data_IF_214173760420
#
_entry.id   IF_214173760420
#
_cell.length_a   1.000
_cell.length_b   1.000
_cell.length_c   1.000
_cell.angle_alpha   90.00
_cell.angle_beta   90.00
_cell.angle_gamma   90.00
#
_symmetry.space_group_name_H-M   'P 1'
#
loop_
_entity.id
_entity.type
_entity.pdbx_description
1 polymer ?
#
# COMPACT_ATOMS: atom_id res chain seq x y z
N UNK A 1 13.62 -0.58 -16.68
CA UNK A 1 12.04 -0.38 -16.20
C UNK A 1 12.02 -0.26 -14.65
N UNK A 2 12.43 -1.16 -14.34
CA UNK A 2 12.41 -1.21 -12.48
C UNK A 2 13.36 -0.30 -11.86
N UNK A 3 13.74 0.10 -12.23
CA UNK A 3 14.52 1.78 -11.54
C UNK A 3 13.40 2.80 -12.39
N UNK A 4 12.83 2.70 -13.26
CA UNK A 4 12.55 4.01 -13.51
C UNK A 4 11.17 3.96 -12.75
N UNK A 5 10.63 2.73 -12.32
CA UNK A 5 9.27 2.48 -11.87
C UNK A 5 9.64 2.45 -10.02
N UNK A 6 11.04 2.51 -9.50
CA UNK A 6 11.58 2.78 -8.19
C UNK A 6 11.56 4.49 -8.09
N UNK A 7 12.25 5.10 -9.10
CA UNK A 7 11.67 6.50 -9.50
C UNK A 7 10.23 7.21 -9.37
N UNK A 8 9.57 7.01 -9.91
CA UNK A 8 8.09 7.01 -9.98
C UNK A 8 7.46 6.57 -8.46
N UNK A 9 7.67 5.36 -7.92
CA UNK A 9 7.30 5.37 -6.43
C UNK A 9 8.13 6.24 -5.30
N UNK A 10 9.12 7.12 -5.03
CA UNK A 10 10.04 7.86 -4.47
C UNK A 10 9.64 8.99 -4.63
N UNK A 11 8.74 9.61 -5.99
CA UNK A 11 8.83 10.87 -6.05
C UNK A 11 6.99 10.78 -5.41
N UNK A 12 5.81 9.82 -5.63
CA UNK A 12 4.32 9.38 -5.17
C UNK A 12 5.04 9.86 -3.15
N UNK A 13 5.48 8.56 -2.72
CA UNK A 13 5.79 8.81 -1.61
C UNK A 13 6.02 9.73 -1.03
N UNK A 14 7.34 10.72 -1.51
CA UNK A 14 7.65 12.33 -0.88
C UNK A 14 6.31 12.69 -1.16
N UNK A 15 5.38 12.87 -2.26
CA UNK A 15 4.34 13.67 -1.92
C UNK A 15 2.97 13.56 -0.74
N UNK A 16 3.05 12.45 -0.57
CA UNK A 16 1.63 11.96 0.65
C UNK A 16 1.88 12.44 1.72
N UNK A 17 2.96 13.00 2.60
CA UNK A 17 2.45 13.24 3.39
C UNK A 17 2.29 14.93 3.37
N UNK A 18 2.24 15.54 2.71
CA UNK A 18 1.91 16.81 2.41
C UNK A 18 0.96 17.25 1.89
N UNK A 19 0.05 16.26 1.45
CA UNK A 19 -1.09 16.33 1.18
C UNK A 19 -2.24 16.24 2.34
N UNK A 20 -3.17 17.31 1.95
CA UNK A 20 -4.28 17.59 3.41
C UNK A 20 -5.32 17.18 3.25
N UNK A 21 -6.08 17.16 2.13
CA UNK A 21 -7.44 16.17 1.72
C UNK A 21 -7.18 14.58 1.35
N UNK A 22 -7.84 13.84 2.68
CA UNK A 22 -7.73 12.28 2.82
C UNK A 22 -7.79 11.58 1.34
N UNK A 23 -8.91 12.37 0.49
CA UNK A 23 -9.23 11.70 -0.57
C UNK A 23 -8.11 11.99 -1.28
N UNK A 24 -7.30 12.87 -2.01
CA UNK A 24 -6.00 13.14 -2.89
C UNK A 24 -5.54 12.29 -1.92
N UNK A 25 -5.28 12.20 -0.30
CA UNK A 25 -3.71 11.05 -0.07
C UNK A 25 -4.49 9.85 -0.26
N UNK A 26 -5.74 9.22 -0.05
CA UNK A 26 -6.29 8.10 -0.68
C UNK A 26 -5.99 7.56 -2.29
N UNK A 27 -5.72 8.75 -3.09
CA UNK A 27 -5.69 8.27 -4.55
C UNK A 27 -4.23 8.35 -4.85
N UNK A 28 -3.62 8.94 -4.44
CA UNK A 28 -1.92 8.77 -4.29
C UNK A 28 -1.69 7.68 -3.32
N UNK A 29 -2.05 6.96 -2.71
CA UNK A 29 -1.88 5.59 -2.12
C UNK A 29 -2.06 4.50 -2.96
N UNK A 30 -3.15 4.83 -3.70
CA UNK A 30 -3.96 3.96 -5.02
C UNK A 30 -3.18 4.10 -5.84
N UNK A 31 -2.52 4.72 -6.42
CA UNK A 31 -1.31 4.59 -7.35
C UNK A 31 0.27 3.84 -7.10
N UNK A 32 0.63 4.10 -5.80
CA UNK A 32 1.68 3.68 -5.41
C UNK A 32 1.76 2.25 -5.31
N UNK A 33 0.18 1.73 -4.25
CA UNK A 33 0.07 0.44 -4.26
C UNK A 33 0.57 -0.47 -5.69
N UNK A 34 -0.53 0.21 -6.67
CA UNK A 34 -0.51 -0.35 -7.72
C UNK A 34 1.00 -0.64 -8.26
N UNK A 35 1.59 0.28 -8.49
CA UNK A 35 3.17 0.35 -8.94
C UNK A 35 4.23 -0.62 -8.05
N UNK A 36 3.49 -0.65 -7.28
CA UNK A 36 4.65 -1.54 -5.99
C UNK A 36 4.03 -3.01 -6.80
N UNK A 37 2.97 -2.94 -6.57
CA UNK A 37 2.70 -4.87 -7.37
C UNK A 37 2.97 -5.67 -9.17
N UNK A 38 3.41 -3.84 -9.87
CA UNK A 38 3.90 -4.29 -10.83
C UNK A 38 5.37 -4.30 -11.19
N UNK A 39 5.90 -3.73 -9.79
CA UNK A 39 7.67 -3.89 -9.13
C UNK A 39 7.86 -5.89 -8.79
N UNK A 40 6.89 -5.90 -7.80
CA UNK A 40 6.99 -7.03 -7.28
C UNK A 40 6.74 -8.11 -8.49
N UNK A 41 5.93 -7.93 -8.72
CA UNK A 41 5.43 -9.28 -10.32
C UNK A 41 6.69 -9.31 -11.21
N UNK A 42 7.93 -8.54 -11.19
CA UNK A 42 9.13 -8.48 -11.82
C UNK A 42 10.38 -9.03 -10.61
N UNK A 43 9.86 -9.64 -9.10
CA UNK A 43 11.30 -10.26 -8.33
C UNK A 43 10.52 -11.17 -8.03
N UNK A 44 9.55 -11.42 -8.09
CA UNK A 44 8.75 -12.73 -7.59
C UNK A 44 8.29 -13.89 -8.61
N UNK A 45 9.00 -15.15 -8.25
CA UNK A 45 8.64 -15.96 -9.36
C UNK A 45 7.09 -16.22 -9.08
N UNK A 46 6.02 -16.50 -8.44
CA UNK A 46 4.80 -16.83 -8.03
C UNK A 46 4.12 -15.47 -7.74
N UNK A 47 3.37 -15.24 -8.98
CA UNK A 47 2.24 -14.28 -8.81
C UNK A 47 1.21 -14.22 -7.89
N UNK A 48 0.93 -15.32 -7.17
CA UNK A 48 0.47 -15.95 -5.99
C UNK A 48 0.22 -15.06 -4.77
N UNK A 49 1.47 -14.32 -4.07
CA UNK A 49 1.43 -13.72 -3.19
C UNK A 49 1.37 -12.34 -3.55
N UNK A 50 1.50 -11.65 -4.45
CA UNK A 50 1.33 -10.29 -5.27
C UNK A 50 -0.44 -10.12 -4.91
N UNK A 51 -1.13 -11.17 -5.98
CA UNK A 51 -2.03 -11.09 -6.02
C UNK A 51 -3.16 -10.73 -4.46
N UNK A 52 -2.75 -11.74 -3.69
CA UNK A 52 -3.51 -11.32 -2.18
C UNK A 52 -2.93 -10.23 -2.16
N UNK A 53 -1.61 -9.58 -2.11
CA UNK A 53 -1.65 -8.18 -1.91
C UNK A 53 -2.14 -7.14 -1.99
N UNK A 54 -2.45 -7.54 -3.52
CA UNK A 54 -3.01 -6.58 -4.40
C UNK A 54 -4.80 -6.20 -3.96
N UNK A 55 -5.37 -7.42 -3.88
CA UNK A 55 -7.08 -7.80 -3.28
C UNK A 55 -7.20 -6.88 -1.99
N UNK A 56 -6.20 -7.51 -0.83
CA UNK A 56 -6.31 -6.35 0.72
C UNK A 56 -5.88 -5.10 0.73
N UNK A 57 -4.83 -4.59 -0.42
CA UNK A 57 -4.57 -2.78 -0.68
C UNK A 57 -5.93 -2.33 -1.17
N UNK A 58 -6.73 -3.16 -2.54
CA UNK A 58 -7.81 -2.05 -3.06
C UNK A 58 -9.01 -2.34 -1.96
N UNK A 59 -9.21 -3.45 -1.13
CA UNK A 59 -10.34 -3.27 -0.35
C UNK A 59 -10.40 -2.21 0.80
N UNK A 60 -9.34 -2.28 1.33
CA UNK A 60 -8.93 -1.38 2.79
C UNK A 60 -8.99 -0.04 2.15
N UNK A 61 -8.33 0.07 1.08
CA UNK A 61 -8.59 1.70 0.60
C UNK A 61 -9.99 2.18 0.27
N UNK A 62 -10.69 1.18 -0.48
CA UNK A 62 -11.89 1.64 -0.64
C UNK A 62 -13.09 1.47 0.65
N UNK A 63 -12.84 1.34 1.61
CA UNK A 63 -13.77 1.33 2.75
C UNK A 63 -12.80 2.62 3.25
N UNK A 64 -11.52 3.19 3.16
CA UNK A 64 -11.37 4.64 3.80
C UNK A 64 -11.68 5.28 2.79
N UNK A 65 -12.07 5.71 1.37
CA UNK A 65 -12.49 6.60 0.71
C UNK A 65 -14.12 6.55 1.10
N UNK A 66 -14.58 5.61 1.41
CA UNK A 66 -16.43 5.40 1.29
C UNK A 66 -16.41 6.60 3.12
N UNK A 67 -15.52 6.56 4.11
CA UNK A 67 -15.79 6.58 5.13
C UNK A 67 -15.55 8.31 4.82
N UNK A 68 -14.10 8.41 4.19
CA UNK A 68 -13.94 10.30 3.96
C UNK A 68 -14.30 11.15 3.22
N UNK A 69 -15.44 9.89 2.13
CA UNK A 69 -16.52 10.83 1.25
C UNK A 69 -17.82 11.57 2.46
N UNK A 70 -17.85 10.13 2.96
CA UNK A 70 -18.89 10.60 4.18
C UNK A 70 -18.98 11.87 5.02
N UNK A 71 -18.19 12.17 5.38
CA UNK A 71 -17.67 13.09 6.82
C UNK A 71 -16.80 14.44 5.76
N UNK A 72 -15.82 14.41 5.28
CA UNK A 72 -15.46 15.80 4.49
C UNK A 72 -16.17 16.23 3.55
N UNK A 73 -16.14 17.87 3.22
CA UNK A 73 -16.49 18.43 2.29
C UNK A 73 -15.45 18.39 1.00
N UNK A 74 -15.98 18.13 -0.55
CA UNK A 74 -15.16 17.88 -1.35
C UNK A 74 -14.59 19.45 -1.89
N UNK A 75 -13.00 19.73 -0.99
CA UNK A 75 -11.88 20.48 -1.00
C UNK A 75 -11.33 20.44 -2.26
N UNK A 76 -11.12 21.61 -3.13
CA UNK A 76 -10.23 21.54 -3.81
C UNK A 76 -9.04 21.73 -3.66
N UNK A 77 -8.38 20.75 -4.83
CA UNK A 77 -7.01 20.26 -4.61
C UNK A 77 -6.39 21.55 -4.69
N UNK A 78 -5.45 21.96 -3.58
CA UNK A 78 -4.33 22.99 -3.67
C UNK A 78 -2.85 22.22 -3.79
N UNK A 79 -1.78 21.75 -4.74
CA UNK A 79 -0.76 21.33 -4.80
C UNK A 79 0.40 23.12 -4.24
N UNK A 80 1.28 22.93 -3.20
CA UNK A 80 2.01 24.27 -3.30
C UNK A 80 3.38 24.03 -4.18
N UNK A 81 3.86 25.08 -4.91
CA UNK A 81 4.69 25.69 -5.75
C UNK A 81 6.13 24.76 -5.10
N UNK A 82 6.54 24.90 -4.22
CA UNK A 82 7.35 24.59 -3.07
C UNK A 82 7.51 23.12 -2.84
N UNK A 83 6.52 22.35 -3.04
CA UNK A 83 6.24 20.96 -3.03
C UNK A 83 6.88 20.28 -3.62
N UNK A 84 6.77 20.78 -5.46
CA UNK A 84 7.11 20.52 -6.53
C UNK A 84 8.20 20.89 -6.40
N UNK A 85 9.07 22.02 -6.39
CA UNK A 85 10.67 21.92 -6.45
C UNK A 85 11.55 21.12 -5.09
N UNK A 86 10.44 20.34 -4.00
CA UNK A 86 11.36 19.51 -3.37
C UNK A 86 11.52 18.29 -3.90
N UNK A 87 10.21 17.99 -4.50
CA UNK A 87 10.33 16.29 -5.28
C UNK A 87 11.54 16.33 -6.41
N UNK A 88 10.99 17.82 -6.79
CA UNK A 88 11.93 17.77 -8.02
C UNK A 88 14.32 17.48 -7.82
N UNK A 89 14.06 18.43 -6.78
CA UNK A 89 15.53 18.01 -5.93
C UNK A 89 16.17 16.63 -5.13
N UNK A 90 15.30 15.75 -4.91
CA UNK A 90 15.27 14.25 -4.80
C UNK A 90 15.55 13.57 -6.09
N UNK A 91 14.68 13.80 -7.23
CA UNK A 91 15.11 13.23 -8.44
C UNK A 91 16.20 13.65 -8.83
N UNK A 92 16.98 14.65 -8.79
CA UNK A 92 18.26 14.65 -9.48
C UNK A 92 19.10 14.09 -8.70
N UNK A 93 19.19 14.16 -6.87
CA UNK A 93 20.53 13.27 -6.21
C UNK A 93 19.71 11.48 -5.99
N UNK A 94 18.54 11.51 -6.47
CA UNK A 94 18.50 9.68 -7.17
C UNK A 94 19.39 9.15 -8.52
N UNK A 95 19.06 10.31 -9.41
CA UNK A 95 19.42 10.01 -10.79
C UNK A 95 21.13 9.88 -10.85
N UNK A 96 22.31 10.84 -9.81
CA UNK A 96 23.11 10.65 -9.39
C UNK A 96 23.82 9.80 -8.62
N UNK A 97 23.13 9.09 -8.02
CA UNK A 97 23.23 7.88 -7.05
C UNK A 97 22.76 6.51 -7.67
N UNK A 98 21.72 6.46 -8.68
CA UNK A 98 21.75 5.37 -9.54
C UNK A 98 22.91 5.24 -10.98
N UNK A 99 23.43 6.41 -11.38
CA UNK A 99 24.48 6.35 -12.26
C UNK A 99 25.62 5.49 -11.89
N UNK A 100 26.53 5.46 -10.52
CA UNK A 100 27.51 4.83 -10.78
C UNK A 100 27.28 3.20 -9.89
N UNK A 101 26.28 2.60 -9.91
CA UNK A 101 25.77 1.65 -9.21
C UNK A 101 24.69 0.74 -10.71
N UNK A 102 25.35 1.28 -11.94
CA UNK A 102 25.26 -0.01 -12.69
C UNK A 102 26.19 -1.60 -12.92
N UNK A 103 26.48 -1.74 -11.88
CA UNK A 103 27.14 -2.79 -11.12
C UNK A 103 25.74 -3.82 -11.72
N UNK A 104 26.32 -4.64 -12.67
CA UNK A 104 25.76 -5.53 -13.35
C UNK A 104 25.68 -6.72 -11.89
N UNK A 105 24.20 -6.55 -11.51
CA UNK A 105 23.73 -7.53 -10.62
C UNK A 105 23.16 -8.46 -11.85
N UNK A 106 23.52 -9.21 -12.16
CA UNK A 106 22.66 -10.34 -13.17
C UNK A 106 23.26 -11.13 -11.48
N UNK A 107 22.64 -11.05 -10.70
CA UNK A 107 21.88 -11.87 -9.20
C UNK A 107 21.24 -13.09 -10.84
N UNK A 108 21.92 -14.28 -10.72
CA UNK A 108 21.31 -15.16 -11.24
C UNK A 108 21.30 -16.03 -9.94
N UNK A 109 19.27 -15.39 -9.93
CA UNK A 109 18.78 -16.24 -8.54
C UNK A 109 18.38 -18.25 -8.94
N UNK A 110 19.28 -18.81 -8.22
CA UNK A 110 19.14 -19.91 -8.66
C UNK A 110 17.22 -20.20 -8.70
N UNK A 111 16.83 -21.07 -9.96
CA UNK A 111 15.83 -21.02 -9.71
C UNK A 111 15.82 -22.19 -9.06
N UNK A 112 15.44 -22.23 -7.63
CA UNK A 112 14.76 -23.73 -7.17
C UNK A 112 13.57 -23.73 -7.09
N UNK A 113 13.24 -24.27 -8.33
CA UNK A 113 11.90 -24.77 -8.81
C UNK A 113 11.22 -25.56 -7.52
N UNK A 114 10.99 -24.68 -6.69
CA UNK A 114 10.06 -25.20 -5.31
C UNK A 114 9.18 -24.16 -5.31
N UNK A 115 8.82 -22.87 -5.98
CA UNK A 115 8.01 -21.76 -5.63
C UNK A 115 6.34 -22.18 -4.94
N UNK A 116 5.77 -23.46 -4.81
CA UNK A 116 4.39 -23.54 -4.80
C UNK A 116 4.29 -24.49 -3.95
N UNK A 117 5.46 -24.66 -3.07
CA UNK A 117 5.11 -24.91 -1.62
C UNK A 117 5.58 -23.77 -0.46
N UNK A 118 5.26 -22.84 -0.50
CA UNK A 118 5.29 -21.26 -0.16
C UNK A 118 4.73 -21.10 0.72
N UNK A 119 3.39 -21.66 0.31
CA UNK A 119 2.29 -21.23 1.52
C UNK A 119 1.71 -22.59 2.28
N UNK A 120 1.97 -23.77 1.92
CA UNK A 120 2.19 -24.84 3.21
C UNK A 120 2.80 -25.05 4.09
N UNK A 121 3.99 -24.43 4.14
CA UNK A 121 4.64 -23.96 4.78
C UNK A 121 4.41 -23.10 6.19
N UNK A 122 3.37 -22.37 5.53
CA UNK A 122 2.68 -21.65 6.72
C UNK A 122 1.60 -22.64 7.95
N UNK A 123 1.63 -23.67 7.38
CA UNK A 123 0.52 -24.63 8.44
C UNK A 123 1.77 -25.66 8.62
N UNK A 124 2.93 -25.76 8.98
CA UNK A 124 4.08 -26.83 9.05
C UNK A 124 3.78 -26.51 10.39
N UNK A 125 4.33 -27.55 11.44
CA UNK A 125 4.45 -27.63 12.76
C UNK A 125 5.38 -26.47 13.62
N UNK A 126 5.96 -26.00 13.05
CA UNK A 126 7.63 -24.97 13.24
C UNK A 126 6.92 -23.45 13.26
N UNK A 127 5.63 -23.66 12.40
CA UNK A 127 4.96 -22.24 11.96
C UNK A 127 3.69 -22.39 12.69
N UNK A 128 2.77 -23.05 13.20
CA UNK A 128 1.39 -23.01 13.38
C UNK A 128 1.22 -22.22 14.88
N UNK A 129 2.09 -22.38 15.93
CA UNK A 129 2.29 -21.15 16.67
C UNK A 129 1.99 -19.62 16.38
N UNK A 130 2.67 -19.03 14.79
CA UNK A 130 2.45 -18.00 14.41
C UNK A 130 1.41 -17.83 14.05
N UNK A 131 0.61 -18.83 13.65
CA UNK A 131 -0.96 -19.11 12.23
C UNK A 131 -2.26 -18.86 13.97
N UNK A 132 -1.94 -19.36 14.90
CA UNK A 132 -2.52 -19.71 15.90
C UNK A 132 -2.95 -18.12 16.74
N UNK A 133 -1.75 -17.59 16.74
CA UNK A 133 -1.58 -15.85 17.01
C UNK A 133 -2.24 -15.32 16.03
N UNK A 134 -2.08 -15.36 14.89
CA UNK A 134 -2.67 -14.30 13.98
C UNK A 134 -4.41 -14.40 14.18
N UNK A 135 -4.64 -15.67 14.10
CA UNK A 135 -5.93 -16.03 14.32
C UNK A 135 -7.21 -15.66 15.59
N UNK A 136 -6.22 -15.69 16.75
CA UNK A 136 -6.36 -15.05 17.90
C UNK A 136 -6.15 -13.40 17.60
N UNK A 137 -5.65 -12.99 17.22
CA UNK A 137 -5.82 -11.34 16.61
C UNK A 137 -6.73 -11.19 15.88
N UNK A 138 -7.18 -11.31 14.71
CA UNK A 138 -8.44 -11.01 14.38
C UNK A 138 -9.57 -11.54 14.68
N UNK A 139 -9.56 -12.61 15.63
CA UNK A 139 -10.94 -12.72 16.55
C UNK A 139 -11.11 -11.49 17.47
N UNK A 140 -9.97 -10.97 18.18
CA UNK A 140 -10.35 -9.82 19.22
C UNK A 140 -10.03 -8.76 18.62
N UNK A 141 -9.52 -8.88 17.47
CA UNK A 141 -10.02 -6.88 16.51
C UNK A 141 -11.39 -7.01 15.64
N UNK A 142 -12.01 -8.18 15.55
CA UNK A 142 -13.45 -8.10 15.37
C UNK A 142 -14.37 -8.18 16.80
N UNK A 143 -13.94 -8.60 17.64
CA UNK A 143 -14.72 -8.53 19.34
C UNK A 143 -14.69 -6.82 19.79
N UNK A 144 -13.59 -6.93 19.58
CA UNK A 144 -13.01 -4.77 19.52
C UNK A 144 -14.00 -4.21 18.81
N UNK A 145 -13.66 -4.15 17.51
CA UNK A 145 -14.81 -3.09 16.78
C UNK A 145 -15.68 -3.32 16.72
N UNK A 146 -17.02 -4.35 17.02
CA UNK A 146 -18.25 -4.90 17.36
C UNK A 146 -18.27 -4.31 18.73
N UNK A 147 -17.68 -4.19 19.79
CA UNK A 147 -17.90 -3.15 20.68
C UNK A 147 -17.36 -1.70 20.72
N UNK A 148 -17.56 -1.32 19.82
CA UNK A 148 -16.64 -0.23 19.50
C UNK A 148 -17.85 1.05 18.60
N UNK A 149 -18.09 0.10 17.62
CA UNK A 149 -19.13 0.64 17.02
C UNK A 149 -20.47 0.60 18.32
N UNK A 150 -20.83 2.18 18.88
CA UNK A 150 -21.80 2.28 19.39
C UNK A 150 -22.79 2.02 17.90
N UNK A 151 -24.13 1.65 18.51
CA UNK A 151 -25.38 1.56 17.36
C UNK A 151 -26.08 2.78 17.91
N UNK A 152 -26.02 3.97 17.51
CA UNK A 152 -26.51 5.14 17.67
C UNK A 152 -27.82 5.42 16.29
N UNK A 153 -29.28 4.99 17.23
CA UNK A 153 -30.15 4.84 16.10
C UNK A 153 -30.29 6.03 15.43
N UNK A 154 -29.59 7.02 14.93
CA UNK A 154 -29.68 8.48 13.86
C UNK A 154 -29.73 8.16 12.66
N UNK A 155 -30.15 8.79 11.57
CA UNK A 155 -29.65 8.78 10.03
C UNK A 155 -27.92 9.42 10.03
N UNK A 156 -27.41 8.93 9.40
CA UNK A 156 -26.23 9.09 8.78
C UNK A 156 -26.17 10.65 8.56
N UNK A 157 -27.22 10.83 8.05
CA UNK A 157 -27.23 12.32 7.30
C UNK A 157 -28.46 12.80 7.71
N UNK A 158 -28.45 13.90 8.73
CA UNK A 158 -29.63 14.82 8.77
C UNK A 158 -30.06 15.72 7.89
N UNK A 159 -30.90 15.28 6.90
CA UNK A 159 -31.53 16.30 5.86
C UNK A 159 -32.14 17.76 6.91
N UNK A 160 -31.12 18.48 7.10
CA UNK A 160 -31.83 19.72 7.58
C UNK A 160 -32.34 20.70 6.64
N UNK A 161 -34.10 20.87 6.89
CA UNK A 161 -35.00 21.30 6.08
C UNK A 161 -34.44 22.55 6.35
#
# INVERSE_FOLDING_TARGET
MKIFLLKMMVMISSLTPFMKNPMSMGFLLMIQTMMMIILMNKIMETSWFMMVTFLMMIGGLLIIFSYMSSIASNEKFKIKFNLMLFTLIIIIIIDEMLFDHQINEKQEVMFSTNTDLSLIKIYNYKSMYMTIMLVMYLLITMISVSKMVKHHDGPLRSYIK
#
